data_IF_406435348943
#
_entry.id   IF_406435348943
#
_cell.length_a   1.000
_cell.length_b   1.000
_cell.length_c   1.000
_cell.angle_alpha   90.00
_cell.angle_beta   90.00
_cell.angle_gamma   90.00
#
_symmetry.space_group_name_H-M   'P 1'
#
loop_
_entity.id
_entity.type
_entity.pdbx_description
1 polymer ?
#
# COMPACT_ATOMS: atom_id res chain seq x y z
N UNK A 1 -1.69 -4.45 7.53
CA UNK A 1 -1.00 -4.61 8.49
C UNK A 1 0.41 -5.15 8.42
N UNK A 2 1.12 -6.01 8.02
CA UNK A 2 2.44 -6.49 8.12
C UNK A 2 2.99 -5.34 7.87
N UNK A 3 3.10 -4.30 6.75
CA UNK A 3 3.60 -3.30 6.49
C UNK A 3 3.75 -2.64 7.80
N UNK A 4 2.96 -2.02 8.05
CA UNK A 4 3.00 -1.18 9.08
C UNK A 4 3.02 -1.52 10.75
N UNK A 5 3.09 -2.95 10.58
CA UNK A 5 3.57 -3.41 12.06
C UNK A 5 5.20 -3.58 11.83
N UNK A 6 6.27 -4.07 10.79
CA UNK A 6 7.47 -3.95 10.43
C UNK A 6 8.06 -2.34 10.68
N UNK A 7 7.10 -1.47 10.02
CA UNK A 7 7.68 -0.06 9.90
C UNK A 7 7.41 0.57 11.32
N UNK A 8 6.40 0.31 12.02
CA UNK A 8 6.18 1.56 13.35
C UNK A 8 5.80 0.15 14.60
N UNK A 9 5.99 -0.71 14.53
CA UNK A 9 5.54 -2.17 15.90
C UNK A 9 4.26 -1.86 15.94
N UNK A 10 3.62 -3.07 16.97
CA UNK A 10 2.51 -3.30 17.10
C UNK A 10 1.99 -2.27 18.12
N UNK A 11 0.61 -2.20 18.00
CA UNK A 11 -0.25 -1.06 18.91
C UNK A 11 -0.03 -1.18 20.15
N UNK A 12 -0.01 -0.40 21.28
CA UNK A 12 0.49 -0.48 22.52
C UNK A 12 -1.25 -0.55 23.12
N UNK A 13 -0.98 -2.10 24.08
CA UNK A 13 -2.05 -2.74 24.58
C UNK A 13 -2.64 -3.45 24.07
N UNK A 14 -4.19 -3.75 24.69
CA UNK A 14 -4.86 -4.72 24.15
C UNK A 14 -6.31 -3.79 22.86
N UNK A 15 -6.04 -5.07 21.77
CA UNK A 15 -6.69 -4.77 20.33
C UNK A 15 -7.96 -5.49 20.61
N UNK A 16 -8.95 -4.91 19.54
CA UNK A 16 -10.12 -5.47 18.69
C UNK A 16 -9.75 -5.89 17.09
N UNK A 17 -8.38 -6.34 16.98
CA UNK A 17 -8.27 -6.50 15.78
C UNK A 17 -7.96 -8.50 15.98
N UNK A 18 -8.87 -8.97 16.33
CA UNK A 18 -8.48 -10.15 15.99
C UNK A 18 -10.27 -10.75 15.19
N UNK A 19 -10.67 -12.44 14.99
CA UNK A 19 -11.45 -12.71 14.27
C UNK A 19 -12.14 -12.74 14.81
N UNK A 20 -13.99 -12.07 15.22
CA UNK A 20 -14.52 -12.05 16.52
C UNK A 20 -15.81 -12.72 16.33
N UNK A 21 -15.68 -13.91 15.59
CA UNK A 21 -16.53 -15.03 15.32
C UNK A 21 -16.39 -15.79 16.61
N UNK A 22 -15.48 -16.25 16.98
CA UNK A 22 -15.24 -16.91 17.98
C UNK A 22 -14.34 -16.15 19.37
N UNK A 23 -15.28 -16.36 20.39
CA UNK A 23 -14.15 -15.79 21.34
C UNK A 23 -12.83 -16.06 21.81
N UNK A 24 -12.40 -17.29 21.51
CA UNK A 24 -11.59 -17.87 21.98
C UNK A 24 -10.45 -17.85 21.10
N UNK A 25 -10.72 -17.29 20.14
CA UNK A 25 -9.47 -16.14 19.06
C UNK A 25 -9.05 -14.97 19.25
N UNK A 26 -9.17 -14.79 20.97
CA UNK A 26 -8.77 -13.36 21.29
C UNK A 26 -7.01 -13.98 21.62
N UNK A 27 -7.06 -15.50 22.17
CA UNK A 27 -5.60 -15.62 22.46
C UNK A 27 -4.91 -16.50 21.50
N UNK A 28 -5.72 -16.78 20.19
CA UNK A 28 -5.04 -17.90 19.11
C UNK A 28 -4.19 -16.76 18.73
N UNK A 29 -2.78 -17.39 18.08
CA UNK A 29 -2.10 -16.53 16.97
C UNK A 29 -2.92 -16.47 15.40
N UNK A 30 -2.50 -15.14 15.15
CA UNK A 30 -2.55 -15.01 13.70
C UNK A 30 -1.21 -14.97 12.69
N UNK A 31 -1.24 -15.37 11.63
CA UNK A 31 -0.06 -15.76 10.98
C UNK A 31 -0.09 -14.71 9.75
N UNK A 32 1.06 -14.00 9.40
CA UNK A 32 1.65 -13.06 8.13
C UNK A 32 2.84 -13.52 7.10
N UNK A 33 2.41 -13.89 6.45
CA UNK A 33 3.86 -13.87 5.47
C UNK A 33 3.51 -13.21 4.18
N UNK A 34 4.93 -12.58 3.67
CA UNK A 34 4.90 -12.39 2.68
C UNK A 34 6.05 -12.95 1.72
N UNK A 35 5.84 -13.51 0.28
CA UNK A 35 6.57 -14.28 -0.43
C UNK A 35 7.43 -13.13 -1.68
N UNK A 36 8.25 -12.95 -1.44
CA UNK A 36 8.97 -11.95 -2.29
C UNK A 36 10.29 -12.26 -3.16
N UNK A 37 9.98 -12.04 -4.72
CA UNK A 37 11.41 -11.83 -4.97
C UNK A 37 12.45 -10.61 -5.42
N UNK A 38 13.56 -10.38 -4.59
CA UNK A 38 14.56 -9.70 -4.27
C UNK A 38 15.89 -10.54 -5.28
N UNK A 39 16.12 -9.65 -6.26
CA UNK A 39 17.58 -10.16 -7.13
C UNK A 39 17.68 -11.51 -7.39
N UNK A 40 16.55 -12.09 -8.15
CA UNK A 40 16.83 -13.48 -8.68
C UNK A 40 16.30 -14.33 -7.79
N UNK A 41 15.98 -14.17 -6.56
CA UNK A 41 15.90 -14.86 -5.61
C UNK A 41 14.59 -14.44 -4.87
N UNK A 42 14.26 -15.59 -4.74
CA UNK A 42 12.85 -15.61 -3.64
C UNK A 42 12.78 -15.51 -2.21
N UNK A 43 12.24 -15.17 -1.60
CA UNK A 43 12.37 -15.10 -0.22
C UNK A 43 10.80 -14.86 0.54
N UNK A 44 10.70 -15.94 2.15
CA UNK A 44 9.69 -15.44 2.25
C UNK A 44 10.17 -14.93 3.71
N UNK A 45 9.19 -13.98 4.15
CA UNK A 45 9.05 -13.41 5.61
C UNK A 45 7.87 -13.19 6.70
N UNK A 46 7.93 -13.94 7.54
CA UNK A 46 6.05 -13.92 8.03
C UNK A 46 6.86 -13.79 9.56
N UNK A 47 5.76 -13.65 10.45
CA UNK A 47 5.71 -13.77 11.78
C UNK A 47 4.59 -14.18 12.25
N UNK A 48 4.21 -14.51 13.35
CA UNK A 48 3.15 -14.96 14.03
C UNK A 48 2.64 -13.85 15.62
N UNK A 49 1.49 -13.92 15.48
CA UNK A 49 0.65 -12.49 16.28
C UNK A 49 -0.56 -12.79 17.53
N UNK A 50 -0.62 -12.40 18.38
CA UNK A 50 -1.63 -12.64 19.54
C UNK A 50 -2.28 -11.31 19.07
N UNK A 51 -3.15 -10.58 17.97
CA UNK A 51 -3.39 -9.77 17.80
C UNK A 51 -4.45 -8.47 18.86
N UNK A 52 -4.92 -9.62 19.44
CA UNK A 52 -5.57 -9.06 20.85
C UNK A 52 -5.01 -8.57 21.98
N UNK A 53 -3.92 -8.92 22.30
CA UNK A 53 -2.64 -8.91 22.79
C UNK A 53 -1.56 -7.91 22.60
N UNK A 54 -1.44 -7.52 21.08
CA UNK A 54 -0.11 -6.93 21.34
C UNK A 54 1.01 -7.90 20.86
N UNK A 55 1.00 -8.95 20.84
CA UNK A 55 2.60 -10.38 21.04
C UNK A 55 2.84 -10.65 19.96
N UNK A 56 4.06 -10.59 19.70
CA UNK A 56 4.38 -11.56 19.14
C UNK A 56 4.87 -13.06 19.14
N UNK A 57 4.67 -13.88 18.67
CA UNK A 57 5.00 -15.27 19.41
C UNK A 57 6.06 -15.71 18.50
N UNK A 58 6.61 -15.72 16.91
CA UNK A 58 7.62 -16.20 16.67
C UNK A 58 7.88 -15.34 15.05
N UNK A 59 9.07 -15.15 14.53
CA UNK A 59 9.19 -14.05 13.48
C UNK A 59 10.20 -15.09 12.63
N UNK A 60 10.56 -15.16 11.06
CA UNK A 60 11.00 -16.07 10.51
C UNK A 60 11.77 -15.16 9.04
N UNK A 61 12.65 -15.67 8.40
CA UNK A 61 12.81 -15.11 7.12
C UNK A 61 13.94 -16.17 6.42
N UNK A 62 12.90 -16.92 5.29
CA UNK A 62 13.90 -18.18 4.77
C UNK A 62 14.28 -17.59 3.09
N UNK A 63 15.14 -18.53 2.10
CA UNK A 63 15.32 -18.24 0.92
C UNK A 63 14.32 -19.52 0.70
N UNK A 64 13.81 -19.40 -0.25
CA UNK A 64 12.96 -20.52 -0.89
C UNK A 64 14.22 -20.93 -2.46
N UNK A 65 14.67 -21.83 -2.28
CA UNK A 65 15.43 -22.81 -3.64
C UNK A 65 14.26 -24.13 -4.18
N UNK A 66 13.84 -23.09 -5.04
CA UNK A 66 12.47 -23.93 -5.40
C UNK A 66 11.63 -25.55 -4.51
N UNK A 67 11.00 -26.16 -5.85
CA UNK A 67 9.89 -26.82 -4.64
C UNK A 67 10.56 -27.70 -3.70
N UNK A 68 9.88 -27.56 -2.59
CA UNK A 68 10.04 -27.43 -1.28
C UNK A 68 11.17 -27.47 -0.50
N UNK A 69 12.18 -26.92 -0.51
CA UNK A 69 13.50 -26.33 -0.06
C UNK A 69 13.34 -25.13 0.26
N UNK A 70 13.56 -25.06 1.89
CA UNK A 70 13.99 -23.48 2.13
C UNK A 70 15.43 -23.48 2.92
N UNK A 71 16.45 -22.50 2.68
CA UNK A 71 16.82 -22.40 3.70
C UNK A 71 16.59 -20.84 4.74
N UNK A 72 16.37 -21.35 5.97
CA UNK A 72 15.90 -20.26 7.16
C UNK A 72 17.67 -19.25 6.92
N UNK A 73 17.55 -18.23 6.87
CA UNK A 73 18.56 -16.88 7.15
C UNK A 73 18.25 -16.58 8.79
N UNK A 74 17.35 -16.40 9.28
CA UNK A 74 16.62 -16.66 10.50
C UNK A 74 15.63 -16.94 10.77
N UNK A 75 15.43 -17.28 12.05
CA UNK A 75 14.01 -18.07 12.81
C UNK A 75 14.08 -17.53 14.42
N UNK A 76 12.94 -17.00 14.43
CA UNK A 76 13.06 -16.51 15.96
C UNK A 76 11.69 -17.24 16.84
N UNK A 77 11.39 -17.88 17.98
CA UNK A 77 10.54 -18.30 18.81
C UNK A 77 10.85 -17.70 19.70
N UNK A 78 9.67 -16.38 20.13
CA UNK A 78 9.62 -15.60 20.94
C UNK A 78 9.11 -16.13 22.20
N UNK A 79 8.58 -17.18 22.30
CA UNK A 79 7.90 -18.47 23.56
C UNK A 79 8.94 -18.74 24.17
N UNK A 80 10.07 -19.64 23.31
CA UNK A 80 11.08 -20.19 24.32
C UNK A 80 12.48 -19.92 24.38
N UNK A 81 12.46 -18.32 23.69
CA UNK A 81 13.37 -17.16 23.41
C UNK A 81 14.53 -17.84 22.27
N UNK A 82 14.31 -18.95 21.75
CA UNK A 82 15.13 -19.34 20.54
C UNK A 82 15.60 -18.40 19.24
N UNK A 83 16.30 -18.44 19.16
CA UNK A 83 17.24 -18.05 18.24
C UNK A 83 17.88 -18.63 17.31
N UNK A 84 17.58 -18.79 15.72
CA UNK A 84 18.39 -19.55 14.61
C UNK A 84 18.79 -18.26 13.67
N UNK A 85 20.03 -18.51 13.52
CA UNK A 85 20.50 -17.61 12.16
C UNK A 85 21.01 -18.98 11.20
N UNK A 86 21.16 -18.70 10.09
CA UNK A 86 21.30 -20.14 8.71
C UNK A 86 21.97 -19.21 7.52
N UNK A 87 22.31 -20.27 6.58
CA UNK A 87 23.12 -19.73 5.61
C UNK A 87 24.00 -18.66 5.38
N UNK A 88 23.77 -17.71 4.49
CA UNK A 88 24.78 -16.56 4.59
C UNK A 88 25.16 -15.56 5.98
N UNK A 89 24.19 -15.77 6.74
CA UNK A 89 24.16 -14.63 8.13
C UNK A 89 25.05 -15.34 8.85
N UNK A 90 25.54 -17.09 8.75
CA UNK A 90 26.32 -17.45 9.93
C UNK A 90 28.22 -16.84 9.24
N UNK A 91 28.27 -16.07 8.67
CA UNK A 91 29.65 -15.41 8.19
C UNK A 91 30.08 -15.24 9.63
N UNK A 92 31.52 -15.39 9.86
CA UNK A 92 31.83 -15.29 10.89
C UNK A 92 32.79 -13.61 11.11
N UNK A 93 31.90 -13.70 12.44
CA UNK A 93 31.95 -12.05 12.73
C UNK A 93 30.53 -11.33 12.59
N UNK A 94 30.04 -11.50 11.84
CA UNK A 94 28.38 -11.26 11.45
C UNK A 94 27.74 -12.12 12.46
N UNK A 95 27.46 -13.21 12.58
CA UNK A 95 26.96 -13.83 13.38
C UNK A 95 27.01 -13.28 14.99
N UNK A 96 28.27 -13.05 14.97
CA UNK A 96 28.46 -12.65 16.69
C UNK A 96 27.76 -11.25 17.04
N UNK A 97 27.75 -10.47 16.37
CA UNK A 97 27.09 -9.23 16.23
C UNK A 97 25.67 -9.81 16.04
N UNK A 98 24.95 -10.06 15.33
CA UNK A 98 23.49 -10.57 14.57
C UNK A 98 23.02 -11.50 16.46
N UNK A 99 23.63 -12.19 17.12
CA UNK A 99 23.70 -12.81 18.87
C UNK A 99 23.69 -11.88 19.61
N UNK A 100 24.43 -10.68 19.41
CA UNK A 100 24.09 -9.70 20.24
C UNK A 100 22.74 -8.85 20.53
N UNK A 101 22.04 -8.65 19.05
CA UNK A 101 21.26 -7.92 18.62
C UNK A 101 20.12 -8.60 19.29
N UNK A 102 20.22 -10.21 18.35
CA UNK A 102 18.98 -11.40 19.31
C UNK A 102 18.83 -10.94 20.76
N UNK A 103 20.08 -11.23 21.82
CA UNK A 103 19.71 -11.35 23.09
C UNK A 103 19.24 -9.99 23.26
N UNK A 104 19.53 -8.56 23.01
CA UNK A 104 18.78 -7.82 23.43
C UNK A 104 17.39 -7.84 23.26
N UNK A 105 16.67 -8.66 22.63
CA UNK A 105 15.32 -8.61 22.07
C UNK A 105 14.74 -9.93 22.26
N UNK A 106 15.85 -10.59 23.42
CA UNK A 106 15.08 -12.42 22.85
C UNK A 106 13.89 -12.66 23.71
N UNK A 107 13.66 -11.63 24.94
CA UNK A 107 11.91 -12.02 25.40
C UNK A 107 11.19 -10.72 24.75
N UNK A 108 11.48 -10.03 24.30
CA UNK A 108 10.63 -8.69 23.91
C UNK A 108 9.93 -9.50 23.13
N UNK A 109 8.47 -9.60 23.22
CA UNK A 109 7.51 -9.80 22.66
C UNK A 109 6.63 -8.62 21.23
N UNK A 110 7.12 -7.53 21.91
CA UNK A 110 6.53 -6.21 21.30
C UNK A 110 7.81 -5.68 19.78
N UNK A 111 8.35 -6.35 19.41
CA UNK A 111 9.92 -6.14 18.37
C UNK A 111 10.08 -7.12 17.71
N UNK A 112 9.62 -6.62 16.47
CA UNK A 112 10.82 -7.75 15.19
C UNK A 112 11.97 -7.10 14.81
N UNK A 113 12.93 -8.52 14.89
CA UNK A 113 14.10 -8.62 14.60
C UNK A 113 14.08 -7.54 13.22
N UNK A 114 13.47 -7.95 12.42
CA UNK A 114 14.14 -7.42 11.06
C UNK A 114 13.87 -5.37 11.37
N UNK A 115 12.58 -5.27 12.45
CA UNK A 115 12.52 -3.98 12.41
C UNK A 115 13.83 -3.48 13.29
N UNK A 116 14.30 -4.35 14.54
CA UNK A 116 15.62 -3.93 15.50
C UNK A 116 17.11 -3.59 14.09
N UNK A 117 16.66 -4.69 13.16
CA UNK A 117 17.88 -4.39 12.19
C UNK A 117 18.26 -3.59 11.56
N UNK A 118 16.77 -2.74 11.08
CA UNK A 118 16.65 -1.65 10.43
C UNK A 118 16.81 0.29 11.10
N UNK A 119 17.20 -0.49 12.50
CA UNK A 119 16.96 0.78 13.44
C UNK A 119 18.72 1.50 13.47
N UNK A 120 19.17 2.09 12.64
CA UNK A 120 20.29 2.94 12.98
C UNK A 120 21.42 2.06 13.23
N UNK A 121 21.52 0.92 12.25
CA UNK A 121 22.89 -0.22 11.47
C UNK A 121 23.69 -0.29 10.62
N UNK A 122 23.40 1.38 9.90
CA UNK A 122 24.30 1.29 8.48
C UNK A 122 25.60 0.94 8.64
N UNK A 123 26.98 1.01 10.06
CA UNK A 123 27.68 0.45 9.89
C UNK A 123 28.10 -1.14 9.57
N UNK A 124 26.68 -1.56 10.34
CA UNK A 124 26.59 -3.08 10.12
C UNK A 124 26.83 -3.38 8.44
N UNK A 125 26.05 -3.01 7.65
CA UNK A 125 25.64 -3.12 6.04
C UNK A 125 26.83 -2.34 5.45
N UNK A 126 27.80 -1.50 5.84
CA UNK A 126 28.64 -1.62 5.24
C UNK A 126 29.83 -2.36 5.28
N UNK A 127 29.92 -2.95 6.82
CA UNK A 127 30.88 -3.80 7.03
C UNK A 127 30.89 -5.38 6.20
N UNK A 128 29.54 -6.11 6.16
CA UNK A 128 29.11 -7.11 6.34
C UNK A 128 28.05 -7.15 4.97
N UNK A 129 28.15 -7.74 3.92
CA UNK A 129 27.50 -7.85 2.72
C UNK A 129 26.37 -8.58 2.57
N UNK A 130 26.63 -9.67 3.27
CA UNK A 130 25.61 -11.15 3.37
C UNK A 130 24.42 -10.25 4.04
N UNK A 131 24.61 -9.32 5.49
CA UNK A 131 23.57 -8.45 5.81
C UNK A 131 22.51 -7.80 5.71
N UNK A 132 23.32 -7.71 4.52
CA UNK A 132 22.60 -6.15 3.57
C UNK A 132 20.88 -6.96 2.90
N UNK A 133 20.58 -8.47 2.71
CA UNK A 133 19.04 -9.03 2.75
C UNK A 133 18.17 -8.18 3.41
N UNK A 134 18.70 -8.25 5.59
CA UNK A 134 17.78 -7.80 5.90
C UNK A 134 17.43 -6.71 5.91
N UNK A 135 18.08 -5.53 4.78
CA UNK A 135 17.84 -3.88 5.18
C UNK A 135 17.15 -4.07 3.51
N UNK A 136 17.56 -5.24 2.79
CA UNK A 136 16.41 -5.54 1.01
C UNK A 136 15.16 -5.52 1.41
N UNK A 137 14.66 -6.44 2.19
CA UNK A 137 13.44 -6.59 2.64
C UNK A 137 12.83 -5.79 3.37
N UNK A 138 13.39 -5.07 4.22
CA UNK A 138 13.15 -4.33 5.45
C UNK A 138 12.87 -3.11 4.13
N UNK A 139 13.39 -2.37 3.55
CA UNK A 139 13.26 -1.32 2.38
C UNK A 139 12.21 -1.63 1.19
N UNK A 140 11.55 -3.20 0.70
CA UNK A 140 10.84 -3.60 -0.07
C UNK A 140 9.58 -3.31 0.76
N UNK A 141 9.44 -3.77 2.13
CA UNK A 141 8.14 -4.10 3.04
C UNK A 141 7.82 -2.11 2.58
N UNK A 142 8.70 -1.51 2.97
CA UNK A 142 8.27 -0.26 3.91
C UNK A 142 8.56 0.80 2.21
N UNK A 143 9.11 0.59 1.40
CA UNK A 143 9.23 1.54 0.35
C UNK A 143 8.36 1.11 -1.37
N UNK A 144 8.78 -0.38 -1.21
CA UNK A 144 8.47 -1.05 -2.56
C UNK A 144 6.90 -1.45 -2.08
N UNK A 145 6.40 -1.56 -1.36
CA UNK A 145 5.15 -2.20 -0.78
C UNK A 145 3.80 -1.04 -0.86
N UNK A 146 3.24 -0.17 -1.80
CA UNK A 146 2.32 0.83 -1.38
C UNK A 146 0.97 0.22 -1.08
N UNK A 147 -0.15 0.60 -0.33
CA UNK A 147 -0.75 0.26 -0.06
C UNK A 147 -2.21 1.03 0.27
N UNK A 148 -3.47 1.30 -0.89
CA UNK A 148 -4.17 1.90 -1.22
C UNK A 148 -5.74 1.90 -0.86
N UNK A 149 -5.91 2.52 0.73
CA UNK A 149 -7.17 2.07 0.59
C UNK A 149 -8.27 3.09 0.09
N UNK A 150 -9.86 2.67 0.32
CA UNK A 150 -10.82 3.45 -0.81
C UNK A 150 -10.69 4.74 -0.21
N UNK A 151 -10.71 4.66 0.98
CA UNK A 151 -10.80 6.23 1.41
C UNK A 151 -9.51 7.50 1.92
N UNK A 152 -8.63 6.74 1.05
CA UNK A 152 -7.53 7.46 1.13
C UNK A 152 -7.16 7.90 -0.18
N UNK A 153 -6.76 9.12 -0.67
CA UNK A 153 -6.06 9.60 -2.01
C UNK A 153 -4.71 8.73 -2.01
N UNK A 154 -4.73 8.04 -3.74
CA UNK A 154 -3.69 7.34 -3.42
C UNK A 154 -1.91 7.95 -3.93
N UNK A 155 -2.42 9.59 -4.77
CA UNK A 155 -1.22 10.14 -4.63
C UNK A 155 -1.31 11.14 -4.52
N UNK A 156 0.17 11.61 -4.14
CA UNK A 156 0.46 12.96 -3.44
C UNK A 156 0.65 13.90 -4.99
N UNK A 157 0.15 13.55 -6.34
CA UNK A 157 0.54 14.41 -7.35
C UNK A 157 2.30 14.71 -7.35
N UNK A 158 2.96 14.07 -7.38
CA UNK A 158 4.09 14.64 -7.45
C UNK A 158 4.91 14.38 -8.69
N UNK A 159 4.17 12.96 -9.36
CA UNK A 159 4.24 13.27 -11.11
C UNK A 159 3.83 14.84 -11.75
N UNK A 160 3.06 15.17 -11.36
CA UNK A 160 2.41 16.71 -11.67
C UNK A 160 3.71 17.81 -11.64
N UNK A 161 4.03 17.44 -10.18
CA UNK A 161 5.20 18.59 -9.90
C UNK A 161 6.52 18.54 -10.63
N UNK A 162 6.92 17.39 -10.78
CA UNK A 162 8.22 16.59 -11.28
C UNK A 162 8.27 16.80 -12.58
N UNK A 163 7.06 16.55 -13.11
CA UNK A 163 7.09 16.82 -14.73
C UNK A 163 7.73 17.58 -16.02
N UNK A 164 8.90 17.52 -16.21
CA UNK A 164 9.00 18.41 -16.98
C UNK A 164 8.21 18.94 -18.46
N UNK A 165 7.35 17.61 -18.87
CA UNK A 165 6.35 17.45 -19.77
C UNK A 165 5.46 17.40 -19.58
N UNK A 166 3.96 18.52 -19.33
CA UNK A 166 3.19 19.00 -19.60
C UNK A 166 1.96 18.21 -20.02
N UNK A 167 2.45 18.44 -21.19
CA UNK A 167 1.87 18.10 -22.44
C UNK A 167 1.85 16.55 -22.47
N UNK A 168 2.44 16.30 -22.34
CA UNK A 168 2.45 14.62 -22.06
C UNK A 168 1.47 14.12 -20.88
N UNK A 169 1.87 14.27 -19.78
CA UNK A 169 1.09 14.31 -18.63
C UNK A 169 -0.75 14.52 -19.08
N UNK A 170 -0.64 15.82 -19.67
CA UNK A 170 -2.09 15.84 -20.17
C UNK A 170 -3.06 14.98 -21.03
N UNK A 171 -1.69 14.43 -22.15
CA UNK A 171 -2.69 14.04 -22.86
C UNK A 171 -3.34 12.20 -22.41
N UNK A 172 -2.59 12.13 -21.89
CA UNK A 172 -2.37 10.89 -21.10
C UNK A 172 -3.74 10.75 -20.08
N UNK A 173 -3.63 11.95 -19.03
CA UNK A 173 -5.05 12.19 -18.42
C UNK A 173 -6.02 12.58 -19.60
N UNK A 174 -6.03 12.93 -20.56
CA UNK A 174 -7.36 13.15 -21.82
C UNK A 174 -7.46 11.74 -21.75
N UNK A 175 -6.28 10.82 -22.70
CA UNK A 175 -6.84 9.49 -22.74
C UNK A 175 -7.75 8.87 -22.25
N UNK A 176 -7.71 9.17 -20.81
CA UNK A 176 -9.04 8.27 -20.01
C UNK A 176 -10.54 9.47 -20.23
N UNK A 177 -10.57 10.44 -20.61
CA UNK A 177 -11.65 11.17 -20.90
C UNK A 177 -12.22 11.66 -19.41
N UNK A 178 -11.11 12.18 -19.41
CA UNK A 178 -11.34 13.44 -18.06
C UNK A 178 -12.01 14.89 -18.50
N UNK A 179 -11.59 15.00 -19.79
CA UNK A 179 -11.63 16.63 -20.24
C UNK A 179 -10.86 17.37 -20.04
N UNK A 180 -9.96 17.25 -19.09
CA UNK A 180 -8.20 17.61 -18.69
C UNK A 180 -7.87 18.35 -19.83
N UNK A 181 -7.04 19.54 -20.21
CA UNK A 181 -6.29 19.13 -21.53
C UNK A 181 -4.70 20.27 -21.34
N UNK A 182 -5.01 20.44 -19.48
CA UNK A 182 -4.35 21.32 -19.18
C UNK A 182 -4.05 21.25 -17.49
N UNK A 183 -2.86 21.67 -17.22
CA UNK A 183 -2.68 21.62 -15.24
C UNK A 183 -1.49 22.69 -15.25
N UNK A 184 -1.80 23.69 -14.03
CA UNK A 184 -0.97 24.40 -13.55
C UNK A 184 -0.87 24.19 -11.86
N UNK A 185 0.63 24.54 -11.66
CA UNK A 185 0.56 24.92 -9.92
C UNK A 185 0.87 26.09 -10.07
N UNK A 186 -0.16 26.50 -9.24
CA UNK A 186 -0.63 27.97 -8.69
C UNK A 186 -0.04 28.79 -7.14
N UNK A 187 -0.08 29.75 -7.07
CA UNK A 187 0.43 29.88 -5.24
C UNK A 187 -1.11 30.33 -5.10
N UNK A 188 -1.29 30.27 -3.89
CA UNK A 188 -1.78 30.56 -2.95
C UNK A 188 -1.70 30.96 -1.59
N UNK A 189 -2.33 32.03 -0.76
CA UNK A 189 -2.58 32.53 0.27
C UNK A 189 -2.39 31.00 1.61
N UNK A 190 -1.95 31.14 2.75
CA UNK A 190 -1.98 30.47 3.70
C UNK A 190 -3.28 30.32 4.16
N UNK A 191 -3.80 32.14 4.21
CA UNK A 191 -5.24 32.26 4.62
C UNK A 191 -6.37 31.23 4.19
N UNK A 192 -6.42 31.49 2.68
CA UNK A 192 -7.33 30.57 1.67
C UNK A 192 -7.16 29.55 2.44
N UNK A 193 -5.80 28.64 1.65
CA UNK A 193 -5.85 27.31 2.11
C UNK A 193 -6.27 26.90 3.89
N UNK A 194 -5.87 27.09 5.04
CA UNK A 194 -6.57 27.29 6.23
C UNK A 194 -7.85 27.70 6.61
N UNK A 195 -8.61 28.50 5.32
CA UNK A 195 -9.98 28.84 5.30
C UNK A 195 -10.76 27.56 4.58
N UNK A 196 -10.10 26.91 3.87
CA UNK A 196 -10.82 25.91 2.66
C UNK A 196 -11.00 24.65 3.32
N UNK A 197 -9.88 24.19 4.92
CA UNK A 197 -10.14 22.94 5.23
C UNK A 197 -11.17 22.83 7.15
N UNK A 198 -11.12 21.61 7.32
CA UNK A 198 -11.97 21.73 8.79
C UNK A 198 -11.33 22.39 10.12
N UNK A 199 -11.79 22.42 11.05
CA UNK A 199 -11.08 23.24 11.76
C UNK A 199 -9.94 22.40 12.59
N UNK A 200 -10.40 21.48 13.04
CA UNK A 200 -9.81 20.27 13.44
C UNK A 200 -8.27 20.11 13.25
N UNK A 201 -8.18 20.13 11.47
CA UNK A 201 -6.78 20.29 10.43
C UNK A 201 -6.14 21.19 10.49
N UNK A 202 -6.82 22.68 10.70
CA UNK A 202 -7.07 23.92 10.82
C UNK A 202 -5.42 24.16 11.93
N UNK A 203 -5.89 23.38 12.90
CA UNK A 203 -4.98 23.78 14.42
C UNK A 203 -3.60 23.09 14.24
N UNK A 204 -4.23 22.10 13.87
CA UNK A 204 -3.21 20.97 13.23
C UNK A 204 -2.13 20.89 12.62
N UNK A 205 -2.05 21.71 11.85
CA UNK A 205 -1.62 22.81 10.69
C UNK A 205 -0.41 23.63 10.91
N UNK A 206 -1.40 24.47 11.53
CA UNK A 206 -0.73 25.84 12.22
C UNK A 206 0.26 25.23 13.53
N UNK A 207 0.45 24.30 14.10
CA UNK A 207 1.18 23.69 15.14
C UNK A 207 2.28 23.26 14.34
N UNK A 208 2.02 22.12 13.48
CA UNK A 208 2.88 21.54 12.50
C UNK A 208 3.96 22.86 11.82
N UNK A 209 3.68 23.74 11.20
CA UNK A 209 4.03 24.87 10.62
C UNK A 209 5.07 25.31 11.60
N UNK A 210 4.56 25.91 13.09
CA UNK A 210 5.41 26.42 14.20
C UNK A 210 6.51 25.30 14.51
N UNK A 211 6.45 23.43 14.66
CA UNK A 211 7.21 22.94 15.18
C UNK A 211 8.38 22.75 14.45
N UNK A 212 8.04 22.84 13.24
CA UNK A 212 8.80 22.49 12.06
C UNK A 212 9.78 24.09 11.64
N UNK A 213 9.07 25.13 11.71
CA UNK A 213 9.69 26.15 12.17
C UNK A 213 10.81 25.90 12.97
N UNK A 214 10.06 25.92 14.14
CA UNK A 214 11.74 25.20 15.15
C UNK A 214 12.75 24.22 15.11
N UNK A 215 11.98 23.52 14.68
CA UNK A 215 13.13 22.22 14.18
C UNK A 215 13.99 23.08 12.99
N UNK A 216 13.51 23.59 11.83
CA UNK A 216 14.47 24.05 10.86
C UNK A 216 15.37 25.40 11.53
N UNK A 217 15.12 25.95 12.16
CA UNK A 217 15.86 26.87 12.80
C UNK A 217 17.05 26.70 14.12
N UNK A 218 16.91 25.32 14.47
CA UNK A 218 17.55 24.76 15.59
C UNK A 218 18.44 23.81 14.80
N UNK A 219 18.17 23.25 13.66
CA UNK A 219 19.11 22.55 13.36
C UNK A 219 19.30 22.98 10.98
N UNK A 220 20.72 23.60 11.53
CA UNK A 220 21.67 24.00 10.54
C UNK A 220 21.47 23.33 8.97
N UNK A 221 21.63 22.40 8.80
CA UNK A 221 21.74 21.44 7.54
C UNK A 221 20.07 21.75 7.11
N UNK A 222 18.96 21.61 7.75
CA UNK A 222 17.61 21.43 7.14
C UNK A 222 17.56 23.25 7.03
N UNK A 223 17.29 23.29 5.55
CA UNK A 223 17.08 24.75 4.75
C UNK A 223 15.27 24.82 4.83
N UNK A 224 14.64 24.36 4.51
CA UNK A 224 13.23 24.31 4.50
C UNK A 224 12.38 22.68 4.73
N UNK A 225 11.39 22.97 4.68
CA UNK A 225 10.48 21.46 5.07
C UNK A 225 9.32 21.85 3.94
N UNK A 226 9.09 20.60 3.01
CA UNK A 226 7.67 20.71 2.63
C UNK A 226 7.07 19.51 3.05
N UNK A 227 5.59 20.27 3.09
CA UNK A 227 4.86 19.38 3.35
C UNK A 227 3.22 18.94 2.51
N UNK A 228 3.04 17.51 1.65
CA UNK A 228 1.54 17.55 1.23
C UNK A 228 0.62 17.85 1.72
N UNK A 229 -0.08 18.32 1.96
CA UNK A 229 -1.65 18.41 2.13
C UNK A 229 -3.06 17.43 1.45
N UNK A 230 -3.04 16.56 1.50
CA UNK A 230 -3.83 15.63 0.62
C UNK A 230 -5.57 15.59 0.73
N UNK A 231 -6.40 15.49 0.53
CA UNK A 231 -7.64 14.75 0.64
C UNK A 231 -8.47 14.89 -0.77
N UNK A 232 -9.47 14.00 -0.55
CA UNK A 232 -10.04 14.14 -2.33
C UNK A 232 -10.93 15.25 -2.67
N UNK A 233 -10.98 16.44 -1.75
CA UNK A 233 -11.32 18.08 -1.90
C UNK A 233 -10.55 18.84 -2.02
N UNK A 234 -9.20 18.57 -1.40
CA UNK A 234 -7.92 19.17 -1.94
C UNK A 234 -6.57 18.91 -1.97
N UNK A 235 -5.78 19.89 -2.22
CA UNK A 235 -4.40 19.15 -2.43
C UNK A 235 -3.67 20.73 -2.44
N UNK A 236 -2.57 20.93 -1.27
CA UNK A 236 -2.08 22.03 -1.05
C UNK A 236 -0.60 21.90 -0.76
N UNK A 237 0.89 22.12 -1.48
CA UNK A 237 1.53 21.97 -1.28
C UNK A 237 2.65 23.56 -0.08
N UNK A 238 2.54 22.85 0.91
CA UNK A 238 3.37 23.99 2.02
C UNK A 238 5.07 23.45 2.00
N UNK A 239 5.68 24.52 1.73
CA UNK A 239 7.06 25.13 1.99
C UNK A 239 7.02 25.85 2.98
N UNK A 240 7.97 25.47 4.01
CA UNK A 240 8.23 26.48 5.33
C UNK A 240 9.65 26.94 5.54
N UNK A 241 10.11 27.84 5.14
CA UNK A 241 11.71 28.44 5.19
C UNK A 241 11.97 28.28 6.63
N UNK A 242 13.21 28.88 6.77
CA UNK A 242 14.05 29.36 8.53
C UNK A 242 13.79 30.03 9.27
N UNK A 243 12.76 30.88 8.48
CA UNK A 243 12.27 32.39 9.40
C UNK A 243 11.05 32.05 9.54
N UNK A 244 10.37 30.55 9.02
CA UNK A 244 8.70 30.71 8.77
C UNK A 244 8.29 31.43 7.93
N UNK A 245 8.45 31.46 7.02
CA UNK A 245 7.73 32.02 6.00
C UNK A 245 7.12 30.97 5.48
N UNK A 246 5.49 30.78 4.88
CA UNK A 246 5.10 29.71 3.92
C UNK A 246 4.62 30.30 2.74
N UNK A 247 5.08 29.18 1.95
CA UNK A 247 4.63 29.20 0.67
C UNK A 247 3.68 28.15 0.42
N UNK A 248 2.49 28.57 -0.22
CA UNK A 248 1.66 27.30 -0.20
C UNK A 248 1.20 27.42 -1.92
N UNK A 249 1.30 26.44 -2.31
CA UNK A 249 0.97 26.05 -4.07
C UNK A 249 -0.38 24.90 -3.63
N UNK A 250 -1.16 24.92 -4.92
CA UNK A 250 -2.27 23.92 -5.34
C UNK A 250 -1.98 23.79 -6.96
N UNK A 251 -2.61 22.87 -7.33
CA UNK A 251 -3.05 22.31 -8.72
C UNK A 251 -4.46 22.69 -9.12
N UNK A 252 -4.14 23.30 -10.49
CA UNK A 252 -5.62 23.75 -11.15
C UNK A 252 -5.63 22.77 -12.84
N UNK A 253 -6.53 23.11 -12.63
CA UNK A 253 -7.23 22.46 -14.16
C UNK A 253 -7.81 22.91 -15.01
N UNK A 254 -7.44 22.62 -15.98
CA UNK A 254 -8.22 23.64 -17.72
C UNK A 254 -8.96 22.24 -18.28
N UNK A 255 -10.09 22.78 -19.18
CA UNK A 255 -10.95 22.54 -19.92
C UNK A 255 -11.70 22.74 -21.04
N UNK A 256 -9.69 22.74 -21.74
CA UNK A 256 -10.74 22.86 -23.45
C UNK A 256 -9.73 24.90 -23.52
N UNK A 257 -10.22 25.17 -22.69
CA UNK A 257 -9.81 26.80 -22.97
C UNK A 257 -9.03 27.51 -21.24
N UNK A 258 -7.77 27.29 -22.07
CA UNK A 258 -6.64 28.16 -21.44
C UNK A 258 -6.92 28.85 -19.68
N UNK A 259 -7.76 30.03 -20.01
CA UNK A 259 -8.12 31.26 -19.32
C UNK A 259 -8.78 30.97 -17.77
N UNK A 260 -9.68 29.50 -18.11
CA UNK A 260 -10.42 28.69 -17.22
C UNK A 260 -9.48 27.94 -16.45
N UNK A 261 -9.51 28.03 -15.10
CA UNK A 261 -8.98 27.29 -14.12
C UNK A 261 -9.99 26.37 -13.10
N UNK A 262 -9.81 25.43 -12.97
CA UNK A 262 -10.82 24.42 -12.04
C UNK A 262 -9.76 23.97 -11.21
N UNK A 263 -10.61 24.30 -9.84
CA UNK A 263 -9.80 23.65 -8.08
C UNK A 263 -10.07 22.39 -8.35
N UNK A 264 -9.25 21.22 -7.72
CA UNK A 264 -9.79 19.64 -7.71
C UNK A 264 -11.02 19.66 -7.08
N UNK A 265 -11.57 20.25 -6.12
CA UNK A 265 -12.57 20.70 -5.33
C UNK A 265 -13.89 20.51 -6.39
N UNK A 266 -13.25 20.99 -7.92
CA UNK A 266 -14.84 20.82 -8.67
C UNK A 266 -14.44 19.94 -9.75
N UNK A 267 -13.44 19.30 -9.50
CA UNK A 267 -13.99 17.99 -10.43
C UNK A 267 -14.26 16.82 -9.86
N UNK A 268 -14.68 16.01 -10.52
CA UNK A 268 -15.59 14.66 -10.64
C UNK A 268 -14.74 13.62 -9.93
N UNK A 269 -15.45 13.16 -8.78
CA UNK A 269 -15.20 11.93 -8.36
C UNK A 269 -14.66 10.76 -9.09
N UNK A 270 -14.97 10.62 -10.14
CA UNK A 270 -14.18 9.92 -11.48
C UNK A 270 -12.77 10.00 -11.85
N UNK A 271 -12.93 11.80 -11.92
CA UNK A 271 -11.70 12.54 -12.67
C UNK A 271 -10.20 12.78 -11.65
N UNK A 272 -10.99 12.83 -10.22
CA UNK A 272 -9.89 12.66 -8.91
C UNK A 272 -9.37 11.17 -8.74
N UNK A 273 -9.93 10.12 -9.24
CA UNK A 273 -9.93 8.63 -8.87
C UNK A 273 -9.02 8.14 -10.20
N UNK A 274 -8.98 8.69 -11.18
CA UNK A 274 -8.15 8.95 -12.50
C UNK A 274 -6.88 9.68 -12.24
N UNK A 275 -6.99 10.51 -11.59
CA UNK A 275 -5.83 11.11 -11.53
C UNK A 275 -5.09 10.58 -10.61
N UNK A 276 -5.09 10.19 -9.53
CA UNK A 276 -5.11 9.25 -8.39
C UNK A 276 -4.31 7.96 -9.30
N UNK A 277 -4.41 7.08 -10.00
CA UNK A 277 -4.45 5.79 -10.58
C UNK A 277 -3.65 6.44 -11.52
N UNK A 278 -3.24 7.53 -11.92
CA UNK A 278 -2.14 8.07 -12.82
C UNK A 278 -0.38 7.48 -12.12
N UNK A 279 -0.34 7.93 -10.74
CA UNK A 279 0.96 7.99 -10.36
C UNK A 279 1.22 6.35 -10.40
N UNK A 280 -0.04 5.60 -10.08
CA UNK A 280 0.65 4.11 -10.70
C UNK A 280 1.35 3.33 -11.88
N UNK A 281 0.31 4.64 -13.02
CA UNK A 281 1.11 4.60 -14.18
C UNK A 281 2.48 5.49 -14.74
N UNK A 282 2.60 5.96 -14.29
CA UNK A 282 3.95 7.26 -14.18
C UNK A 282 4.81 6.92 -13.29
N UNK A 283 5.09 5.93 -12.53
CA UNK A 283 6.00 6.01 -10.80
C UNK A 283 7.38 5.13 -11.72
N UNK A 284 8.06 4.97 -10.72
CA UNK A 284 9.57 4.44 -10.96
C UNK A 284 9.42 2.88 -11.14
N UNK A 285 10.13 1.89 -11.00
CA UNK A 285 10.24 1.02 -11.39
C UNK A 285 10.61 0.40 -9.63
N UNK A 286 10.58 -1.20 -9.59
CA UNK A 286 9.89 -1.78 -8.57
C UNK A 286 9.50 -1.56 -6.94
N UNK A 287 8.56 -1.39 -7.96
CA UNK A 287 6.91 -0.82 -6.80
C UNK A 287 5.62 -2.36 -6.84
N UNK A 288 5.61 -2.41 -5.99
CA UNK A 288 4.06 -3.38 -5.64
C UNK A 288 3.06 -2.67 -5.32
N UNK A 289 2.18 -2.67 -6.10
CA UNK A 289 0.85 -1.53 -5.73
C UNK A 289 -0.37 -2.35 -5.45
N UNK A 290 -0.79 -1.99 -4.19
CA UNK A 290 -2.20 -3.04 -3.42
C UNK A 290 -3.35 -2.19 -3.40
N UNK A 291 -4.29 -2.10 -4.35
CA UNK A 291 -5.58 -1.37 -4.36
C UNK A 291 -6.58 -2.01 -4.15
N UNK A 292 -7.12 -1.62 -3.00
CA UNK A 292 -8.37 -2.03 -2.78
C UNK A 292 -9.67 -1.06 -3.21
N UNK A 293 -10.40 -1.33 -4.07
CA UNK A 293 -11.63 -1.02 -4.58
C UNK A 293 -11.45 -0.24 -5.68
N UNK A 294 -10.21 -1.13 -6.92
CA UNK A 294 -9.77 -0.17 -8.03
C UNK A 294 -11.19 0.73 -9.03
N UNK A 295 -12.19 0.11 -9.13
CA UNK A 295 -13.52 0.68 -9.93
C UNK A 295 -14.23 1.65 -9.00
N UNK A 296 -14.15 2.01 -7.71
CA UNK A 296 -14.40 2.50 -6.97
C UNK A 296 -14.61 4.03 -7.99
N UNK A 297 -15.29 4.44 -8.00
CA UNK A 297 -15.93 5.95 -9.06
C UNK A 297 -15.73 6.28 -10.24
N UNK A 298 -14.99 4.48 -10.83
CA UNK A 298 -14.94 4.60 -12.44
C UNK A 298 -16.14 3.82 -13.02
N UNK A 299 -16.42 4.60 -14.37
CA UNK A 299 -17.11 3.77 -14.93
C UNK A 299 -15.94 2.42 -15.35
N UNK A 300 -16.70 1.29 -15.25
CA UNK A 300 -16.55 -0.64 -16.48
C UNK A 300 -15.48 -0.08 -17.20
N UNK A 301 -15.82 0.77 -18.07
CA UNK A 301 -14.68 0.78 -19.29
C UNK A 301 -13.25 1.69 -18.93
N UNK A 302 -13.22 2.00 -17.80
CA UNK A 302 -12.03 2.93 -17.32
C UNK A 302 -11.50 2.33 -16.37
N UNK A 303 -12.02 1.43 -15.53
CA UNK A 303 -11.42 0.31 -14.99
C UNK A 303 -10.82 -0.41 -15.75
N UNK A 304 -11.39 -1.16 -16.94
CA UNK A 304 -10.88 -1.50 -17.65
C UNK A 304 -9.41 -1.67 -18.57
N UNK A 305 -9.55 -0.11 -19.17
CA UNK A 305 -9.11 0.01 -19.78
C UNK A 305 -7.40 0.66 -18.82
N UNK A 306 -7.69 1.11 -17.60
CA UNK A 306 -6.22 1.34 -16.46
C UNK A 306 -5.73 0.18 -16.46
N UNK A 307 -6.31 -1.28 -16.47
CA UNK A 307 -5.52 -2.71 -16.10
C UNK A 307 -4.81 -2.79 -17.21
N UNK A 308 -5.66 -2.54 -18.56
CA UNK A 308 -4.73 -3.01 -19.55
C UNK A 308 -3.58 -1.98 -20.28
N UNK A 309 -3.35 -0.48 -19.30
CA UNK A 309 -2.85 0.53 -19.62
C UNK A 309 -1.44 -0.16 -18.94
N UNK A 310 -1.71 -0.60 -17.68
CA UNK A 310 -0.91 -0.51 -16.88
C UNK A 310 -0.32 -2.08 -17.03
N UNK A 311 -0.81 -3.30 -17.59
CA UNK A 311 -0.28 -4.39 -18.16
C UNK A 311 0.80 -4.05 -19.38
N UNK A 312 0.50 -3.18 -20.23
CA UNK A 312 1.17 -2.75 -21.23
C UNK A 312 2.57 -2.05 -21.04
N UNK A 313 2.33 -1.49 -20.02
CA UNK A 313 3.57 -0.60 -19.44
C UNK A 313 4.22 -1.81 -18.44
N UNK A 314 3.53 -2.52 -18.05
CA UNK A 314 4.48 -3.36 -16.94
C UNK A 314 5.61 -4.47 -17.78
N UNK A 315 5.12 -4.63 -18.86
CA UNK A 315 5.69 -5.91 -19.72
C UNK A 315 7.47 -5.67 -19.56
N UNK A 316 7.79 -4.15 -19.68
CA UNK A 316 9.03 -3.72 -19.54
C UNK A 316 9.48 -3.15 -18.09
N UNK A 317 8.67 -3.11 -17.37
CA UNK A 317 9.06 -2.45 -16.11
C UNK A 317 8.86 -3.37 -14.99
N UNK A 318 9.56 -3.48 -13.90
CA UNK A 318 9.62 -4.15 -12.74
C UNK A 318 8.58 -3.42 -11.48
N UNK A 319 7.55 -3.51 -12.21
CA UNK A 319 5.99 -3.15 -11.23
C UNK A 319 5.15 -4.59 -11.53
N UNK A 320 4.38 -4.27 -10.34
CA UNK A 320 3.15 -5.57 -9.94
C UNK A 320 2.13 -4.85 -9.02
N UNK A 321 1.06 -4.95 -9.49
CA UNK A 321 -0.53 -4.39 -9.42
C UNK A 321 -1.18 -5.37 -9.06
N UNK A 322 -1.95 -5.26 -7.65
CA UNK A 322 -3.12 -6.46 -6.61
C UNK A 322 -3.72 -5.00 -6.46
N UNK A 323 -4.77 -6.13 -6.82
CA UNK A 323 -6.40 -5.23 -7.09
C UNK A 323 -7.56 -5.80 -6.29
N UNK A 324 -7.98 -5.80 -5.53
CA UNK A 324 -9.63 -5.56 -5.48
C UNK A 324 -10.43 -5.06 -6.09
N UNK A 325 -11.44 -5.73 -6.66
CA UNK A 325 -12.62 -4.89 -7.65
C UNK A 325 -13.75 -6.07 -7.63
N UNK A 326 -15.14 -5.32 -7.86
CA UNK A 326 -16.49 -5.67 -8.05
C UNK A 326 -16.92 -5.72 -9.99
N UNK A 327 -15.54 -5.16 -10.55
CA UNK A 327 -15.84 -5.15 -11.66
C UNK A 327 -15.87 -6.13 -12.83
N UNK A 328 -16.71 -7.03 -13.35
CA UNK A 328 -16.77 -8.51 -13.67
C UNK A 328 -16.26 -8.41 -15.12
N UNK A 329 -16.15 -7.10 -15.74
CA UNK A 329 -15.20 -7.32 -17.05
C UNK A 329 -13.82 -7.46 -17.28
N UNK A 330 -13.11 -7.59 -16.25
CA UNK A 330 -11.92 -8.01 -15.80
C UNK A 330 -11.88 -9.04 -16.16
N UNK A 331 -12.54 -9.98 -15.93
CA UNK A 331 -12.71 -11.52 -15.90
C UNK A 331 -12.51 -12.24 -17.54
N UNK A 332 -11.34 -11.28 -18.37
CA UNK A 332 -11.37 -11.43 -19.52
C UNK A 332 -9.95 -12.36 -19.57
N UNK A 333 -9.77 -13.15 -20.73
CA UNK A 333 -8.77 -13.92 -20.92
C UNK A 333 -7.69 -13.40 -21.95
N UNK A 334 -8.33 -12.63 -22.45
CA UNK A 334 -7.13 -11.75 -23.20
C UNK A 334 -6.47 -10.41 -22.73
N UNK A 335 -6.85 -9.81 -21.48
CA UNK A 335 -6.15 -8.95 -19.96
C UNK A 335 -5.78 -9.94 -19.48
N UNK A 336 -6.35 -11.04 -18.69
CA UNK A 336 -5.60 -11.93 -17.04
C UNK A 336 -5.39 -13.37 -17.27
N UNK A 337 -4.58 -13.46 -17.12
CA UNK A 337 -4.81 -15.33 -16.87
C UNK A 337 -5.21 -15.91 -15.54
N UNK A 338 -5.59 -16.94 -15.67
CA UNK A 338 -6.32 -18.27 -14.68
C UNK A 338 -5.91 -17.84 -13.45
N UNK A 339 -4.56 -17.64 -13.31
CA UNK A 339 -3.42 -17.94 -12.28
C UNK A 339 -3.61 -16.02 -11.07
N UNK A 340 -3.81 -15.36 -12.42
CA UNK A 340 -4.05 -14.15 -12.05
C UNK A 340 -5.11 -13.43 -11.49
N UNK A 341 -6.62 -14.18 -11.39
CA UNK A 341 -7.49 -14.42 -11.11
C UNK A 341 -8.33 -15.01 -9.85
N UNK A 342 -8.56 -14.32 -8.73
CA UNK A 342 -8.18 -15.08 -7.09
C UNK A 342 -10.35 -14.70 -6.49
N UNK A 343 -10.63 -15.05 -6.11
CA UNK A 343 -12.32 -15.04 -5.38
C UNK A 343 -12.30 -15.42 -3.76
N UNK A 344 -12.59 -14.29 -3.46
CA UNK A 344 -12.86 -14.12 -2.21
C UNK A 344 -14.80 -14.10 -1.60
N UNK A 345 -14.87 -15.59 -1.07
CA UNK A 345 -16.14 -15.69 -0.97
C UNK A 345 -16.66 -15.97 1.02
N UNK A 346 -17.91 -15.42 1.14
CA UNK A 346 -17.64 -15.27 2.89
C UNK A 346 -18.89 -16.54 3.16
N UNK A 347 -18.14 -17.69 3.90
CA UNK A 347 -19.13 -18.43 4.22
C UNK A 347 -20.38 -18.17 5.13
N UNK A 348 -21.48 -19.10 4.73
CA UNK A 348 -22.61 -18.67 6.30
C UNK A 348 -22.10 -18.43 7.85
N UNK A 349 -20.82 -19.07 8.08
CA UNK A 349 -20.50 -18.92 9.47
C UNK A 349 -19.70 -17.70 9.23
N UNK A 350 -19.36 -16.86 8.63
CA UNK A 350 -18.92 -15.45 8.95
C UNK A 350 -17.56 -15.48 8.18
N UNK A 351 -16.71 -16.73 8.54
CA UNK A 351 -15.74 -16.74 7.39
C UNK A 351 -15.14 -16.27 6.13
N UNK A 352 -14.20 -16.65 5.71
CA UNK A 352 -13.47 -16.02 3.76
C UNK A 352 -12.73 -17.05 3.78
N UNK A 353 -12.77 -17.53 2.60
CA UNK A 353 -11.91 -17.78 1.98
C UNK A 353 -11.77 -17.52 0.63
N UNK A 354 -10.23 -17.78 0.14
CA UNK A 354 -9.79 -17.24 -0.80
C UNK A 354 -9.45 -18.65 -1.96
N UNK A 355 -9.70 -18.62 -3.03
CA UNK A 355 -9.23 -19.60 -4.62
C UNK A 355 -9.34 -18.83 -5.50
N UNK A 356 -8.43 -19.84 -6.21
CA UNK A 356 -7.76 -19.40 -7.63
C UNK A 356 -8.46 -19.51 -8.62
N UNK A 357 -8.96 -18.72 -9.47
CA UNK A 357 -9.83 -19.52 -10.91
C UNK A 357 -9.15 -20.55 -11.75
N UNK A 358 -7.88 -20.47 -11.79
CA UNK A 358 -7.40 -21.54 -12.01
C UNK A 358 -7.70 -23.38 -11.54
N UNK A 359 -8.18 -23.51 -10.24
CA UNK A 359 -8.80 -24.36 -9.72
C UNK A 359 -9.70 -24.84 -10.07
N UNK A 360 -10.32 -24.44 -11.22
CA UNK A 360 -11.10 -24.94 -11.70
C UNK A 360 -11.30 -25.30 -13.38
N UNK A 361 -11.12 -26.64 -13.28
CA UNK A 361 -10.73 -27.15 -14.48
C UNK A 361 -11.97 -27.43 -15.85
N UNK A 362 -13.24 -26.71 -15.68
CA UNK A 362 -13.99 -27.00 -16.58
C UNK A 362 -13.08 -25.82 -18.25
N UNK A 363 -14.01 -26.62 -19.06
CA UNK A 363 -13.79 -25.98 -20.50
C UNK A 363 -14.93 -24.90 -20.63
N UNK A 364 -14.39 -23.82 -20.61
CA UNK A 364 -15.16 -22.58 -20.71
C UNK A 364 -15.30 -22.24 -22.41
N UNK A 365 -16.22 -22.71 -22.65
CA UNK A 365 -16.77 -21.92 -24.26
C UNK A 365 -17.80 -20.84 -23.83
N UNK A 366 -18.37 -20.30 -22.56
CA UNK A 366 -18.62 -19.47 -22.42
C UNK A 366 -18.22 -18.78 -21.79
N UNK A 367 -18.71 -16.99 -21.77
CA UNK A 367 -17.46 -16.30 -21.26
C UNK A 367 -17.81 -15.71 -19.76
N UNK A 368 -16.72 -15.69 -19.15
CA UNK A 368 -16.40 -16.39 -18.02
C UNK A 368 -16.83 -14.79 -16.59
N UNK A 369 -17.05 -13.64 -17.37
CA UNK A 369 -17.81 -13.28 -16.47
C UNK A 369 -19.62 -13.20 -16.46
N UNK A 370 -19.94 -13.68 -17.46
CA UNK A 370 -21.11 -14.24 -16.85
C UNK A 370 -21.61 -15.74 -16.19
N UNK A 371 -20.51 -16.84 -16.40
CA UNK A 371 -20.65 -17.45 -15.08
C UNK A 371 -20.00 -17.27 -14.24
N UNK A 372 -19.66 -16.22 -14.28
CA UNK A 372 -19.13 -15.65 -12.58
C UNK A 372 -20.62 -14.70 -12.06
N UNK A 373 -20.80 -14.14 -12.89
CA UNK A 373 -22.37 -13.52 -12.70
C UNK A 373 -23.59 -14.00 -11.88
N UNK A 374 -23.58 -15.63 -12.53
CA UNK A 374 -24.45 -16.77 -12.32
C UNK A 374 -24.02 -17.08 -10.76
N UNK A 375 -22.91 -16.97 -10.48
CA UNK A 375 -22.68 -17.09 -8.83
C UNK A 375 -21.55 -19.25 -9.27
N UNK A 376 -21.39 -19.09 -10.81
CA UNK A 376 -20.80 -20.60 -10.82
C UNK A 376 -19.43 -20.86 -9.72
N UNK A 377 -18.56 -19.53 -9.94
CA UNK A 377 -17.22 -19.37 -9.08
C UNK A 377 -17.61 -18.56 -7.50
N UNK A 378 -18.83 -18.73 -7.17
CA UNK A 378 -18.64 -18.25 -5.75
C UNK A 378 -18.29 -16.92 -5.71
N UNK A 379 -18.06 -16.10 -4.27
CA UNK A 379 -17.55 -14.72 -4.64
C UNK A 379 -18.54 -13.48 -4.98
N UNK A 380 -19.79 -13.92 -5.51
CA UNK A 380 -20.89 -13.37 -5.38
C UNK A 380 -22.01 -13.16 -4.74
N UNK A 381 -22.87 -12.09 -4.09
CA UNK A 381 -23.88 -12.10 -3.45
C UNK A 381 -25.14 -13.05 -3.03
N UNK A 382 -25.62 -13.83 -2.35
CA UNK A 382 -26.59 -14.49 -2.55
C UNK A 382 -27.74 -13.77 -2.10
N UNK A 383 -28.53 -13.61 -2.97
CA UNK A 383 -29.87 -12.79 -2.21
C UNK A 383 -31.34 -13.97 -1.61
N UNK A 384 -31.46 -13.68 -0.54
CA UNK A 384 -32.75 -14.77 -0.82
C UNK A 384 -33.93 -14.34 -1.53
N UNK A 385 -34.58 -14.80 -2.24
CA UNK A 385 -35.38 -14.97 -3.15
C UNK A 385 -37.31 -14.47 -2.60
N UNK A 386 -36.97 -14.51 -1.59
CA UNK A 386 -37.97 -13.96 -0.88
C UNK A 386 -37.65 -12.71 0.12
N UNK A 387 -37.89 -11.51 -0.23
CA UNK A 387 -37.97 -10.74 1.28
C UNK A 387 -39.01 -10.45 1.82
N UNK A 388 -38.86 -10.32 3.53
CA UNK A 388 -39.72 -10.88 4.13
C UNK A 388 -40.50 -8.60 4.13
N UNK A 389 -41.54 -8.79 3.20
CA UNK A 389 -42.52 -7.72 3.17
C UNK A 389 -43.40 -8.12 4.21
N UNK A 390 -43.73 -7.74 5.50
CA UNK A 390 -44.86 -8.22 6.49
C UNK A 390 -46.08 -7.01 5.49
N UNK A 391 -46.73 -8.31 5.19
CA UNK A 391 -48.14 -7.94 4.45
C UNK A 391 -49.12 -7.03 5.89
N UNK A 392 -48.58 -6.73 6.70
CA UNK A 392 -49.20 -6.04 7.91
C UNK A 392 -48.64 -4.34 7.54
N UNK A 393 -48.85 -3.43 6.26
CA UNK A 393 -48.97 -2.15 6.44
C UNK A 393 -49.71 -1.28 5.46
#
# INVERSE_FOLDING_TARGET
FMREVVVRGLPQGHTDMYCKLDETNKTKESYFELEIMLNDKYYSYGFEVILNQSKFISEWLVELIGDDKEKVLFSRDITSGKFEFGGDLQENGLIDKLRVYAEDIQEDDSILLLSTMNKNKKTLYQQYSNAKILQDIYEWIYQGLDINYPNQPISDYSYMEKTENVGEVCRIISAFGTGITGFKIVDVSLEKVLGSIPRSLREKIISDIESKTAEIRNNKKIKEYAMVMRSNKYFFILNIDSDGNTQCRTIQFSHGKENVLFNISEESDGTIRILDLLEVLLAGDKKTYVIDELDRCLHPSLTYKFVETFLQLAANRDIQLIVTTHESRLLDFDLLRRDEVWFVNKRKSGESDIYSLEEYNERFDKKIDKAYLEGRYGGVPVFSTVFPIDERM
#
